data_IF_659009453607
#
_entry.id   IF_659009453607
#
_cell.length_a   1.000
_cell.length_b   1.000
_cell.length_c   1.000
_cell.angle_alpha   90.00
_cell.angle_beta   90.00
_cell.angle_gamma   90.00
#
_symmetry.space_group_name_H-M   'P 1'
#
loop_
_entity.id
_entity.type
_entity.pdbx_description
1 polymer ?
#
# COMPACT_ATOMS: atom_id res chain seq x y z
N UNK A 1 -5.15 -8.50 26.72
CA UNK A 1 -4.36 -7.20 27.29
C UNK A 1 -3.23 -7.73 28.24
N UNK A 2 -2.23 -8.24 28.08
CA UNK A 2 -1.11 -7.97 29.10
C UNK A 2 -0.63 -6.40 28.97
N UNK A 3 -0.39 -6.06 30.59
CA UNK A 3 0.10 -4.51 30.29
C UNK A 3 1.83 -4.71 29.90
N UNK A 4 2.27 -4.33 29.11
CA UNK A 4 3.71 -4.33 29.01
C UNK A 4 3.76 -3.11 29.83
N UNK A 5 5.44 -3.64 30.94
CA UNK A 5 5.43 -2.47 31.85
C UNK A 5 6.52 -1.44 31.09
N UNK A 6 6.74 -0.15 31.48
CA UNK A 6 7.50 0.65 30.53
C UNK A 6 8.62 0.51 30.45
N UNK A 7 9.35 -0.53 31.15
CA UNK A 7 10.66 -1.11 31.45
C UNK A 7 11.00 -2.07 30.41
N UNK A 8 10.13 -2.52 29.89
CA UNK A 8 9.70 -3.84 28.54
C UNK A 8 10.55 -3.04 27.55
N UNK A 9 9.62 -2.05 27.05
CA UNK A 9 9.90 -0.94 26.12
C UNK A 9 11.17 -0.29 26.30
N UNK A 10 11.99 -0.30 27.32
CA UNK A 10 12.92 0.75 27.25
C UNK A 10 14.45 -0.35 27.11
N UNK A 11 13.99 -1.58 27.65
CA UNK A 11 15.00 -2.68 27.43
C UNK A 11 15.17 -3.19 25.39
N UNK A 12 14.17 -3.27 24.88
CA UNK A 12 13.83 -3.49 23.84
C UNK A 12 14.44 -2.59 22.93
N UNK A 13 14.18 -1.01 23.07
CA UNK A 13 14.89 -0.29 22.56
C UNK A 13 16.48 0.17 22.93
N UNK A 14 16.75 0.23 23.67
CA UNK A 14 18.31 -0.27 23.92
C UNK A 14 18.99 -1.38 23.38
N UNK A 15 18.28 -2.37 23.45
CA UNK A 15 19.02 -3.83 23.26
C UNK A 15 19.16 -3.47 21.46
N UNK A 16 17.85 -2.85 20.35
CA UNK A 16 18.21 -2.74 19.53
C UNK A 16 19.25 -1.21 18.90
N UNK A 17 19.30 -0.38 19.90
CA UNK A 17 20.37 0.30 19.76
C UNK A 17 21.86 0.40 19.85
N UNK A 18 21.73 -0.69 21.17
CA UNK A 18 23.29 -1.45 21.00
C UNK A 18 23.41 -2.78 20.22
N UNK A 19 22.52 -3.02 19.27
CA UNK A 19 22.83 -4.11 18.04
C UNK A 19 23.37 -2.98 16.85
N UNK A 20 22.71 -2.35 16.18
CA UNK A 20 22.65 -0.86 15.50
C UNK A 20 24.23 -0.69 15.49
N UNK A 21 24.42 -0.23 17.02
CA UNK A 21 26.02 0.46 16.89
C UNK A 21 27.19 -0.51 17.24
N UNK A 22 26.66 -1.88 17.32
CA UNK A 22 27.61 -2.70 17.65
C UNK A 22 28.15 -3.29 16.24
N UNK A 23 26.78 -3.58 15.29
CA UNK A 23 26.73 -3.72 13.67
C UNK A 23 27.58 -2.78 12.86
N UNK A 24 27.50 -1.99 13.44
CA UNK A 24 27.74 -0.41 12.63
C UNK A 24 29.60 -0.53 12.50
N UNK A 25 29.96 -0.62 13.65
CA UNK A 25 30.79 -0.06 14.30
C UNK A 25 32.19 -1.92 13.73
N UNK A 26 31.53 -2.75 13.99
CA UNK A 26 32.05 -4.16 13.40
C UNK A 26 32.11 -4.27 11.91
N UNK A 27 30.77 -3.65 11.51
CA UNK A 27 30.71 -3.39 9.73
C UNK A 27 31.95 -2.78 9.30
N UNK A 28 31.78 -1.33 10.17
CA UNK A 28 33.00 -0.61 9.06
C UNK A 28 34.64 -0.97 9.38
N UNK A 29 35.02 -1.59 10.98
CA UNK A 29 36.22 -1.78 11.04
C UNK A 29 36.44 -3.31 10.07
N UNK A 30 35.70 -4.26 9.83
CA UNK A 30 35.72 -5.18 8.73
C UNK A 30 36.13 -4.48 7.57
N UNK A 31 35.29 -3.19 7.03
CA UNK A 31 35.92 -2.74 5.66
C UNK A 31 37.28 -1.97 6.17
N UNK A 32 37.49 -1.53 6.60
CA UNK A 32 38.84 -1.00 6.63
C UNK A 32 39.78 -2.37 6.81
N UNK A 33 40.04 -3.20 7.77
CA UNK A 33 41.00 -3.97 7.83
C UNK A 33 40.66 -5.06 6.71
N UNK A 34 39.67 -5.40 6.24
CA UNK A 34 39.73 -6.17 4.88
C UNK A 34 40.67 -5.71 3.69
N UNK A 35 40.56 -4.24 3.36
CA UNK A 35 40.96 -3.17 2.38
C UNK A 35 42.12 -3.04 2.46
N UNK A 36 42.49 -2.99 3.87
CA UNK A 36 44.16 -2.69 4.41
C UNK A 36 44.49 -4.19 3.96
N UNK A 37 44.26 -5.19 4.51
CA UNK A 37 44.95 -6.68 4.25
C UNK A 37 44.39 -7.06 2.81
N UNK A 38 43.68 -6.55 1.53
CA UNK A 38 43.32 -6.96 0.58
C UNK A 38 42.19 -8.54 0.98
N UNK A 39 41.79 -8.69 1.54
CA UNK A 39 40.57 -9.58 1.66
C UNK A 39 39.35 -9.21 1.14
N UNK A 40 38.97 -9.86 -0.03
CA UNK A 40 37.32 -9.20 -0.60
C UNK A 40 36.14 -10.26 0.09
N UNK A 41 36.74 -11.33 0.94
CA UNK A 41 35.50 -12.11 2.00
C UNK A 41 35.39 -10.77 3.21
N UNK A 42 36.12 -10.23 3.58
CA UNK A 42 36.23 -9.41 4.92
C UNK A 42 35.42 -8.30 4.46
N UNK A 43 35.68 -7.12 3.38
CA UNK A 43 35.06 -6.50 2.80
C UNK A 43 33.79 -6.94 2.41
N UNK A 44 33.28 -7.98 2.00
CA UNK A 44 31.62 -8.16 2.14
C UNK A 44 30.92 -8.17 2.67
N UNK A 45 31.68 -8.87 4.04
CA UNK A 45 30.86 -9.00 4.62
C UNK A 45 30.81 -8.01 6.09
N UNK A 46 31.98 -7.21 5.68
CA UNK A 46 31.70 -5.32 6.14
C UNK A 46 30.65 -4.59 5.60
N UNK A 47 30.76 -4.14 4.94
CA UNK A 47 29.44 -4.00 3.64
C UNK A 47 28.28 -4.43 3.80
N UNK A 48 27.86 -5.57 3.87
CA UNK A 48 26.51 -6.71 4.47
C UNK A 48 26.27 -6.28 5.93
N UNK A 49 26.88 -5.55 6.78
CA UNK A 49 27.09 -5.39 8.23
C UNK A 49 26.85 -3.92 8.56
N UNK A 50 27.27 -3.11 7.34
CA UNK A 50 27.47 -1.57 7.76
C UNK A 50 25.85 -1.17 6.89
N UNK A 51 25.76 -2.36 5.78
CA UNK A 51 24.08 -2.05 5.42
C UNK A 51 23.04 -2.54 5.81
N UNK A 52 23.32 -3.16 6.75
CA UNK A 52 22.31 -3.54 7.80
C UNK A 52 22.13 -2.24 8.68
N UNK A 53 23.36 -1.42 9.22
CA UNK A 53 23.08 -0.36 9.77
C UNK A 53 22.44 0.90 9.03
N UNK A 54 22.64 0.87 8.15
CA UNK A 54 21.97 2.22 7.23
C UNK A 54 21.00 1.83 6.84
N UNK A 55 20.82 0.19 6.46
CA UNK A 55 18.84 0.18 6.43
C UNK A 55 18.32 0.69 7.55
N UNK A 56 18.72 0.08 9.29
CA UNK A 56 17.97 0.40 10.25
C UNK A 56 17.88 2.00 10.51
N UNK A 57 19.39 2.85 10.43
CA UNK A 57 19.39 4.09 10.22
C UNK A 57 18.15 4.93 9.15
N UNK A 58 17.79 3.95 8.12
CA UNK A 58 17.54 4.68 6.68
C UNK A 58 15.89 4.66 7.44
N UNK A 59 15.23 3.63 7.48
CA UNK A 59 14.06 3.08 8.44
C UNK A 59 13.75 4.19 9.65
N UNK A 60 14.85 4.63 10.40
CA UNK A 60 14.30 5.69 11.56
C UNK A 60 13.90 6.56 10.92
N UNK A 61 14.90 7.28 9.98
CA UNK A 61 14.67 8.64 9.60
C UNK A 61 13.68 8.96 8.57
N UNK A 62 13.14 7.60 7.93
CA UNK A 62 11.76 7.45 7.27
C UNK A 62 10.64 7.57 7.89
N UNK A 63 10.49 6.72 8.72
CA UNK A 63 9.61 6.92 10.04
C UNK A 63 9.13 8.24 10.34
N UNK A 64 10.67 9.36 10.76
CA UNK A 64 10.36 10.65 11.48
C UNK A 64 10.05 11.53 10.28
N UNK A 65 10.23 11.37 9.10
CA UNK A 65 10.28 12.00 7.58
C UNK A 65 9.13 11.75 7.14
N UNK A 66 8.23 10.61 6.68
CA UNK A 66 7.43 10.00 6.05
C UNK A 66 5.85 10.08 6.97
N UNK A 67 6.53 10.22 8.85
CA UNK A 67 4.89 10.60 9.48
C UNK A 67 5.06 11.91 9.50
N UNK A 68 5.53 12.35 8.67
CA UNK A 68 4.96 14.03 8.59
C UNK A 68 4.00 14.20 7.27
N UNK A 69 2.67 14.26 8.21
CA UNK A 69 1.00 14.51 7.40
C UNK A 69 1.03 15.14 6.28
N UNK A 70 -0.08 15.33 5.65
CA UNK A 70 -0.23 15.76 4.48
C UNK A 70 -0.01 17.65 4.51
N UNK A 71 0.52 18.30 3.54
CA UNK A 71 0.80 19.73 3.61
C UNK A 71 0.91 20.43 2.11
N UNK A 72 0.59 21.48 1.86
CA UNK A 72 0.02 22.16 0.70
C UNK A 72 0.93 21.76 -0.97
N UNK A 73 2.08 21.06 -0.95
CA UNK A 73 2.70 20.34 -2.05
C UNK A 73 2.71 18.59 -2.21
N UNK A 74 2.05 18.13 -0.77
CA UNK A 74 1.71 16.66 -1.05
C UNK A 74 0.66 16.36 0.08
N UNK A 75 -0.39 16.50 -0.72
CA UNK A 75 -1.81 15.97 -0.45
C UNK A 75 -2.11 14.69 0.15
N UNK A 76 -1.50 13.86 -0.46
CA UNK A 76 -1.38 12.60 0.28
C UNK A 76 -0.17 11.94 1.10
N UNK A 77 0.36 13.15 1.86
CA UNK A 77 1.89 13.04 2.87
C UNK A 77 2.91 12.55 2.37
N UNK A 78 4.04 12.29 3.05
CA UNK A 78 5.44 12.48 2.50
C UNK A 78 6.13 10.91 3.02
N UNK A 79 4.85 9.66 2.95
CA UNK A 79 5.26 8.52 2.74
C UNK A 79 6.65 8.02 1.90
N UNK A 80 6.30 8.21 0.68
CA UNK A 80 6.58 8.11 -0.55
C UNK A 80 8.41 8.12 -0.25
N UNK A 81 8.75 9.15 0.74
CA UNK A 81 10.28 9.68 0.76
C UNK A 81 10.82 8.14 0.92
N UNK A 82 10.01 7.61 2.07
CA UNK A 82 10.84 6.07 2.16
C UNK A 82 10.98 4.85 1.49
N UNK A 83 9.64 5.11 0.63
CA UNK A 83 9.87 4.22 -0.60
C UNK A 83 10.71 4.59 -1.62
N UNK A 84 11.48 5.98 -2.02
CA UNK A 84 12.22 6.26 -2.48
C UNK A 84 13.73 5.97 -1.85
N UNK A 85 13.60 6.18 -0.50
CA UNK A 85 14.83 5.80 -0.17
C UNK A 85 15.77 4.52 -0.06
N UNK A 86 14.13 3.27 0.34
CA UNK A 86 14.83 2.15 0.24
C UNK A 86 14.93 1.66 -1.07
N UNK A 87 14.51 2.53 -2.16
CA UNK A 87 14.73 2.20 -3.70
C UNK A 87 16.14 2.40 -3.93
N UNK A 88 16.67 3.85 -3.17
CA UNK A 88 17.98 3.94 -3.49
C UNK A 88 19.40 3.50 -2.54
N UNK A 89 18.55 2.43 -1.56
CA UNK A 89 19.23 1.56 -0.71
C UNK A 89 19.59 0.48 -1.42
N UNK A 90 19.01 0.11 -2.01
CA UNK A 90 18.50 -1.62 -2.29
C UNK A 90 19.52 -1.48 -3.90
N UNK A 91 19.45 -0.13 -4.65
CA UNK A 91 20.72 0.07 -6.02
C UNK A 91 21.54 0.18 -5.78
N UNK A 92 22.09 1.09 -4.61
CA UNK A 92 23.46 1.18 -3.80
C UNK A 92 24.17 -0.26 -3.91
N UNK A 93 23.53 -1.43 -2.63
CA UNK A 93 23.73 -2.39 -2.34
C UNK A 93 24.15 -3.61 -3.34
N UNK A 94 22.92 -3.47 -4.54
CA UNK A 94 23.65 -4.16 -5.86
C UNK A 94 24.58 -3.55 -6.63
N UNK A 95 25.14 -2.79 -6.73
CA UNK A 95 26.10 -1.73 -7.42
C UNK A 95 27.07 -2.39 -6.83
N UNK A 96 27.27 -2.14 -5.28
CA UNK A 96 28.50 -2.45 -4.69
C UNK A 96 28.75 -4.21 -4.27
N UNK A 97 27.41 -4.70 -4.20
CA UNK A 97 27.43 -6.32 -4.47
C UNK A 97 28.39 -6.61 -6.03
N UNK A 98 28.00 -5.76 -6.80
CA UNK A 98 28.15 -6.54 -8.15
C UNK A 98 29.75 -6.17 -8.44
N UNK A 99 30.06 -4.92 -7.70
CA UNK A 99 31.62 -4.91 -8.18
C UNK A 99 32.02 -5.87 -7.31
N UNK A 100 32.13 -6.38 -6.24
CA UNK A 100 32.75 -7.26 -5.14
C UNK A 100 32.70 -8.00 -5.82
N UNK A 101 31.58 -8.78 -6.27
CA UNK A 101 31.36 -10.16 -7.54
C UNK A 101 32.38 -10.28 -8.50
N UNK A 102 32.05 -9.36 -9.24
CA UNK A 102 32.76 -9.12 -10.29
C UNK A 102 34.86 -8.85 -9.95
N UNK A 103 35.53 -7.85 -9.27
CA UNK A 103 36.62 -8.33 -8.57
C UNK A 103 36.86 -9.37 -8.08
N UNK A 104 36.35 -10.17 -7.34
CA UNK A 104 36.83 -11.33 -6.50
C UNK A 104 36.92 -12.62 -7.63
N UNK A 105 35.79 -12.32 -8.80
CA UNK A 105 35.73 -13.87 -9.59
C UNK A 105 36.84 -13.54 -11.11
N UNK A 106 37.33 -11.49 -10.57
CA UNK A 106 38.26 -11.69 -11.91
C UNK A 106 39.49 -12.53 -10.59
N UNK A 107 39.61 -12.04 -9.62
CA UNK A 107 40.49 -12.70 -8.67
C UNK A 107 40.64 -14.43 -8.94
N UNK A 108 39.29 -14.66 -8.97
CA UNK A 108 39.58 -16.36 -8.72
C UNK A 108 40.16 -16.86 -10.15
N UNK A 109 39.75 -16.28 -11.72
CA UNK A 109 40.68 -16.64 -13.01
C UNK A 109 41.69 -16.40 -13.27
N UNK A 110 41.84 -15.19 -12.74
CA UNK A 110 43.30 -15.02 -13.13
C UNK A 110 44.67 -14.93 -11.81
N UNK A 111 43.74 -16.46 -11.67
CA UNK A 111 45.18 -16.70 -10.35
C UNK A 111 45.85 -15.80 -9.96
N UNK A 112 45.65 -14.49 -9.11
CA UNK A 112 46.12 -14.13 -8.46
C UNK A 112 46.64 -14.05 -7.53
N UNK A 113 48.37 -14.25 -6.53
CA UNK A 113 48.58 -15.03 -5.56
C UNK A 113 47.95 -13.41 -4.49
N UNK A 114 46.54 -14.13 -3.84
CA UNK A 114 46.46 -13.69 -2.54
C UNK A 114 47.43 -13.56 -1.17
N UNK A 115 47.71 -12.27 -1.41
CA UNK A 115 48.62 -12.71 0.06
C UNK A 115 47.97 -12.53 1.36
N UNK A 116 48.10 -13.95 2.30
CA UNK A 116 47.70 -14.05 3.54
C UNK A 116 47.10 -13.10 4.49
N UNK A 117 45.69 -12.88 4.80
CA UNK A 117 45.02 -11.41 5.38
C UNK A 117 46.22 -11.70 6.72
N UNK A 118 46.55 -12.17 7.37
CA UNK A 118 47.26 -12.04 8.93
C UNK A 118 46.33 -12.30 9.98
N UNK A 119 46.87 -12.55 10.92
CA UNK A 119 46.63 -12.80 11.97
C UNK A 119 45.44 -12.24 12.30
N UNK A 120 45.35 -10.63 12.46
CA UNK A 120 44.63 -9.40 12.75
C UNK A 120 43.55 -9.44 11.92
N UNK A 121 43.32 -9.98 10.80
CA UNK A 121 42.19 -10.23 9.97
C UNK A 121 40.92 -11.04 10.18
N UNK A 122 41.77 -12.24 10.81
CA UNK A 122 40.75 -13.49 11.41
C UNK A 122 40.31 -12.90 12.95
N UNK A 123 41.51 -12.07 13.82
CA UNK A 123 40.72 -11.97 14.78
C UNK A 123 40.07 -10.91 15.05
N UNK A 124 39.79 -10.18 13.93
CA UNK A 124 38.51 -9.28 14.20
C UNK A 124 37.09 -9.99 13.28
N UNK A 125 37.55 -11.23 12.52
CA UNK A 125 36.71 -11.95 12.12
C UNK A 125 36.09 -12.43 13.21
N UNK A 126 36.54 -13.20 14.55
CA UNK A 126 36.31 -13.86 15.25
C UNK A 126 35.56 -13.34 15.94
N UNK A 127 36.17 -11.92 16.86
CA UNK A 127 35.95 -10.85 17.53
C UNK A 127 34.42 -10.84 16.99
N UNK A 128 34.00 -10.01 16.03
CA UNK A 128 33.14 -10.21 15.23
C UNK A 128 31.47 -10.42 15.56
N UNK A 129 32.18 -12.46 14.94
CA UNK A 129 31.37 -13.64 15.21
C UNK A 129 30.86 -13.36 16.94
N UNK A 130 31.66 -13.52 17.62
CA UNK A 130 31.51 -14.02 19.27
C UNK A 130 30.85 -12.74 19.60
N UNK A 131 30.54 -11.51 18.87
CA UNK A 131 29.93 -10.62 19.08
C UNK A 131 28.71 -10.68 18.63
N UNK A 132 28.34 -11.12 17.79
CA UNK A 132 27.08 -10.87 16.95
C UNK A 132 26.52 -12.04 18.00
N UNK A 133 27.02 -13.40 17.90
CA UNK A 133 26.38 -14.60 18.78
C UNK A 133 25.96 -14.12 20.24
N UNK A 134 26.90 -13.32 20.73
CA UNK A 134 26.46 -13.00 22.24
C UNK A 134 25.16 -11.58 21.97
N UNK A 135 25.28 -10.95 21.08
CA UNK A 135 24.05 -10.23 21.07
C UNK A 135 22.60 -10.77 20.26
N UNK A 136 22.74 -11.96 19.41
CA UNK A 136 21.31 -12.83 19.77
C UNK A 136 21.34 -13.32 20.60
N UNK A 137 22.40 -14.15 21.79
CA UNK A 137 21.38 -14.13 22.71
C UNK A 137 20.99 -12.97 24.02
N UNK A 138 21.13 -11.81 23.65
CA UNK A 138 21.29 -10.89 24.67
C UNK A 138 19.24 -10.19 24.08
N UNK A 139 19.26 -10.54 22.72
CA UNK A 139 18.13 -10.08 22.54
C UNK A 139 17.28 -10.85 22.24
N UNK A 140 17.51 -12.83 22.27
CA UNK A 140 16.59 -13.51 22.33
C UNK A 140 15.99 -13.76 23.67
N UNK A 141 16.66 -13.63 24.80
CA UNK A 141 16.67 -13.46 26.14
C UNK A 141 15.29 -11.95 26.49
N UNK A 142 15.64 -10.68 25.73
CA UNK A 142 14.77 -9.85 25.48
C UNK A 142 13.06 -10.37 25.24
N UNK A 143 13.77 -10.44 23.58
CA UNK A 143 12.77 -10.97 23.02
C UNK A 143 11.25 -11.96 23.56
N UNK A 144 11.95 -12.59 24.19
CA UNK A 144 10.57 -13.71 25.35
C UNK A 144 10.21 -13.32 26.38
N UNK A 145 10.91 -12.19 26.91
CA UNK A 145 10.78 -11.86 28.14
C UNK A 145 9.60 -10.79 27.78
N UNK A 146 9.93 -9.74 27.00
CA UNK A 146 8.64 -9.00 26.30
C UNK A 146 7.34 -9.92 25.01
N UNK A 147 7.78 -10.91 25.40
CA UNK A 147 6.82 -11.87 24.70
C UNK A 147 6.81 -10.95 22.74
N UNK A 148 7.52 -10.47 22.43
CA UNK A 148 7.61 -9.61 20.72
C UNK A 148 8.13 -10.61 20.30
N UNK A 149 7.38 -11.05 18.88
CA UNK A 149 7.62 -12.06 18.16
C UNK A 149 8.55 -11.20 16.65
N UNK A 150 8.15 -10.02 17.05
CA UNK A 150 9.06 -8.99 16.58
C UNK A 150 10.75 -9.09 16.39
N UNK A 151 11.42 -8.98 17.52
CA UNK A 151 12.49 -8.79 18.37
C UNK A 151 12.75 -10.58 18.32
N UNK A 152 12.14 -11.51 18.32
CA UNK A 152 12.33 -12.65 18.24
C UNK A 152 12.99 -13.17 16.79
N UNK A 153 12.40 -12.83 15.71
CA UNK A 153 12.50 -12.51 14.19
C UNK A 153 13.81 -11.58 14.06
N UNK A 154 14.26 -10.68 14.87
CA UNK A 154 15.42 -9.66 14.27
C UNK A 154 16.43 -10.94 15.19
N UNK A 155 16.46 -11.28 16.09
CA UNK A 155 17.19 -12.08 16.65
C UNK A 155 17.66 -13.23 15.82
N UNK A 156 16.51 -13.78 15.43
CA UNK A 156 16.87 -14.83 13.95
C UNK A 156 17.58 -14.41 13.05
N UNK A 157 17.24 -13.01 12.70
CA UNK A 157 18.28 -11.97 11.62
C UNK A 157 19.44 -12.38 11.89
N UNK A 158 19.90 -11.21 12.83
CA UNK A 158 21.34 -11.20 13.19
C UNK A 158 22.05 -12.67 13.50
N UNK A 159 21.16 -14.06 13.57
CA UNK A 159 21.53 -15.42 13.53
C UNK A 159 22.02 -15.48 12.17
N UNK A 160 21.24 -15.34 11.36
CA UNK A 160 21.67 -15.16 10.01
C UNK A 160 23.07 -14.90 9.08
N UNK A 161 23.17 -13.43 9.76
CA UNK A 161 25.05 -12.59 9.81
C UNK A 161 25.59 -13.44 10.11
N UNK A 162 25.56 -14.20 11.72
CA UNK A 162 26.25 -15.03 12.43
C UNK A 162 26.97 -16.08 11.11
N UNK A 163 26.48 -16.34 10.60
CA UNK A 163 26.67 -17.73 9.73
C UNK A 163 27.54 -17.27 8.85
N UNK A 164 26.78 -16.23 8.10
CA UNK A 164 27.60 -15.66 6.73
C UNK A 164 29.08 -15.06 7.35
N UNK A 165 29.74 -14.43 8.22
CA UNK A 165 30.28 -14.06 9.10
C UNK A 165 31.47 -15.35 9.43
N UNK A 166 30.90 -16.28 9.52
CA UNK A 166 31.28 -17.38 9.91
C UNK A 166 31.97 -18.61 8.68
N UNK A 167 31.14 -18.01 7.67
CA UNK A 167 31.79 -18.90 6.36
C UNK A 167 33.29 -17.65 5.87
N UNK A 168 33.10 -16.56 6.06
CA UNK A 168 34.32 -16.00 5.99
C UNK A 168 35.65 -15.86 6.59
N UNK A 169 35.37 -16.43 8.37
CA UNK A 169 36.26 -16.40 9.23
C UNK A 169 36.95 -18.04 8.58
N UNK A 170 36.23 -18.56 8.53
CA UNK A 170 36.82 -20.14 7.52
C UNK A 170 37.69 -19.91 6.47
N UNK A 171 36.54 -18.62 5.89
CA UNK A 171 37.89 -18.50 4.42
C UNK A 171 38.86 -17.62 4.46
N UNK A 172 38.91 -16.98 5.55
CA UNK A 172 40.53 -16.08 6.20
C UNK A 172 41.12 -17.28 6.60
N UNK A 173 40.88 -17.86 7.61
CA UNK A 173 41.24 -19.61 8.02
C UNK A 173 42.28 -20.03 6.82
N UNK A 174 41.68 -20.56 5.73
CA UNK A 174 42.18 -21.47 4.93
C UNK A 174 43.02 -20.43 3.75
N UNK A 175 42.78 -19.33 3.44
CA UNK A 175 43.72 -18.33 2.71
C UNK A 175 45.05 -17.81 3.88
N UNK A 176 45.11 -17.83 5.07
CA UNK A 176 46.53 -18.13 5.39
C UNK A 176 46.92 -19.12 5.50
N UNK A 177 46.34 -20.34 5.54
CA UNK A 177 47.41 -21.78 5.31
C UNK A 177 47.01 -22.16 3.58
N UNK A 178 47.56 -21.32 3.07
CA UNK A 178 47.81 -21.22 1.71
C UNK A 178 46.64 -21.85 0.48
N UNK A 179 45.58 -21.66 1.09
CA UNK A 179 44.08 -21.99 -0.12
C UNK A 179 43.53 -20.64 0.06
N UNK A 180 44.05 -19.79 -0.78
CA UNK A 180 43.92 -18.00 -1.00
C UNK A 180 42.27 -18.07 -1.90
N UNK A 181 42.37 -19.15 -2.97
CA UNK A 181 41.21 -18.86 -3.37
C UNK A 181 39.68 -18.85 -3.07
N UNK A 182 39.57 -19.21 -1.64
CA UNK A 182 38.28 -19.46 -0.80
C UNK A 182 38.25 -18.13 -0.27
N UNK A 183 38.92 -17.29 0.02
CA UNK A 183 38.71 -15.89 0.08
C UNK A 183 38.01 -15.41 -1.33
N UNK A 184 38.35 -15.13 -2.30
CA UNK A 184 37.23 -15.08 -3.69
C UNK A 184 36.15 -15.38 -3.44
N UNK A 185 36.00 -16.97 -3.03
CA UNK A 185 34.69 -17.48 -3.47
C UNK A 185 33.69 -17.36 -2.18
N UNK A 186 34.18 -17.24 -0.93
CA UNK A 186 33.48 -16.63 -0.22
C UNK A 186 32.88 -15.10 -0.12
N UNK A 187 33.95 -13.98 -1.16
CA UNK A 187 33.32 -12.74 -1.21
C UNK A 187 32.28 -12.47 -2.58
N UNK A 188 32.64 -13.88 -3.51
CA UNK A 188 31.57 -14.30 -4.29
C UNK A 188 29.96 -13.98 -3.22
N UNK A 189 29.82 -15.79 -2.58
CA UNK A 189 28.94 -15.83 -1.57
C UNK A 189 28.44 -14.87 -1.23
N UNK A 190 28.92 -14.23 -0.74
CA UNK A 190 28.75 -12.92 0.21
C UNK A 190 27.79 -11.66 -0.80
N UNK A 191 28.88 -11.40 -1.72
CA UNK A 191 28.34 -10.46 -2.52
C UNK A 191 27.25 -11.03 -3.13
N UNK A 192 26.61 -11.98 -3.56
CA UNK A 192 25.19 -12.83 -3.88
C UNK A 192 24.53 -12.54 -3.29
N UNK A 193 24.42 -12.84 -1.68
CA UNK A 193 23.47 -12.47 -0.96
C UNK A 193 23.40 -11.47 -0.37
N UNK A 194 24.20 -10.57 -0.50
CA UNK A 194 24.23 -8.75 -0.14
C UNK A 194 22.97 -7.96 -1.49
N UNK A 195 23.95 -8.58 -2.74
CA UNK A 195 22.81 -8.54 -4.47
C UNK A 195 21.58 -8.71 -4.25
N UNK A 196 21.32 -9.81 -3.55
CA UNK A 196 20.12 -10.11 -3.15
C UNK A 196 18.86 -9.74 -2.27
N UNK A 197 19.31 -9.21 -0.88
CA UNK A 197 18.95 -7.92 -0.17
C UNK A 197 18.94 -6.78 -0.89
N UNK A 198 19.78 -6.51 -1.57
CA UNK A 198 19.64 -5.31 -2.70
C UNK A 198 18.22 -5.26 -3.40
N UNK A 199 18.34 -6.27 -4.16
CA UNK A 199 17.41 -6.50 -5.59
C UNK A 199 15.78 -6.89 -4.79
N UNK A 200 15.88 -7.67 -3.35
CA UNK A 200 14.23 -7.58 -2.95
C UNK A 200 14.17 -6.14 -2.24
N UNK A 201 14.76 -5.17 -1.34
CA UNK A 201 14.40 -3.99 -1.30
C UNK A 201 13.89 -3.41 -2.63
N UNK A 202 14.92 -3.56 -3.51
CA UNK A 202 14.64 -2.38 -4.74
C UNK A 202 13.21 -3.14 -5.52
N UNK A 203 12.98 -4.59 -6.00
CA UNK A 203 12.02 -5.08 -6.27
C UNK A 203 10.71 -4.63 -5.67
N UNK A 204 10.79 -4.25 -4.16
CA UNK A 204 9.24 -4.13 -3.52
C UNK A 204 9.03 -2.70 -3.30
N UNK A 205 10.35 -1.81 -3.26
CA UNK A 205 9.76 -0.43 -3.41
C UNK A 205 9.34 0.38 -4.74
N UNK A 206 9.73 -0.92 -5.76
CA UNK A 206 9.50 -0.59 -6.86
C UNK A 206 8.01 -1.04 -7.14
N UNK A 207 7.78 -2.01 -6.94
CA UNK A 207 6.17 -2.09 -6.96
C UNK A 207 5.31 -1.51 -6.30
N UNK A 208 5.76 -0.91 -5.23
CA UNK A 208 5.25 -0.01 -4.33
C UNK A 208 5.09 1.71 -5.47
N UNK A 209 5.92 1.84 -5.82
CA UNK A 209 6.18 3.05 -6.56
C UNK A 209 5.32 3.31 -8.07
N UNK A 210 5.10 1.65 -8.44
CA UNK A 210 4.14 1.68 -9.82
C UNK A 210 2.32 1.09 -9.21
N UNK A 211 2.09 1.49 -8.28
CA UNK A 211 0.94 1.05 -7.37
C UNK A 211 0.32 -0.17 -7.62
N UNK A 212 1.33 -0.73 -7.40
CA UNK A 212 0.90 -2.62 -7.44
C UNK A 212 -0.21 -2.86 -6.47
N UNK A 213 -1.44 -3.38 -7.09
CA UNK A 213 -2.60 -3.88 -6.09
C UNK A 213 -2.04 -5.10 -5.06
N UNK A 214 -3.24 -5.22 -3.73
CA UNK A 214 -2.65 -5.98 -3.08
C UNK A 214 -3.17 -7.13 -3.64
N UNK A 215 -2.58 -8.25 -2.76
CA UNK A 215 -2.79 -9.97 -3.06
C UNK A 215 -4.39 -10.20 -3.35
N UNK A 216 -4.44 -10.71 -4.41
CA UNK A 216 -5.92 -10.83 -5.19
C UNK A 216 -7.17 -11.67 -4.13
N UNK A 217 -6.14 -12.14 -3.03
CA UNK A 217 -7.20 -13.14 -2.07
C UNK A 217 -7.65 -11.81 -1.22
N UNK A 218 -6.82 -10.91 -0.58
CA UNK A 218 -6.98 -9.95 -0.16
C UNK A 218 -8.24 -8.91 -0.58
N UNK A 219 -7.82 -8.66 -1.59
CA UNK A 219 -9.05 -7.85 -2.58
C UNK A 219 -10.27 -8.77 -2.63
N UNK A 220 -10.42 -9.97 -2.59
CA UNK A 220 -11.55 -10.68 -3.16
C UNK A 220 -12.41 -10.53 -1.44
N UNK A 221 -11.34 -10.69 -0.46
CA UNK A 221 -11.70 -10.34 1.13
C UNK A 221 -12.26 -9.27 0.96
N UNK A 222 -11.82 -8.28 0.84
CA UNK A 222 -12.30 -6.58 0.87
C UNK A 222 -13.55 -6.80 -0.17
N UNK A 223 -13.78 -6.70 -1.07
CA UNK A 223 -15.08 -7.16 -1.84
C UNK A 223 -16.23 -8.08 -1.24
N UNK A 224 -16.05 -9.09 -0.38
CA UNK A 224 -17.22 -9.76 0.21
C UNK A 224 -17.31 -8.88 1.47
N UNK A 225 -16.64 -7.99 1.89
CA UNK A 225 -16.56 -6.90 3.37
C UNK A 225 -17.84 -5.87 2.56
N UNK A 226 -17.61 -5.44 1.42
CA UNK A 226 -18.62 -4.48 1.41
C UNK A 226 -19.72 -4.61 0.62
N UNK A 227 -19.93 -6.18 -0.01
CA UNK A 227 -21.01 -6.30 -0.86
C UNK A 227 -22.05 -7.10 0.62
N UNK A 228 -21.24 -7.52 1.89
CA UNK A 228 -21.88 -7.74 3.17
C UNK A 228 -22.76 -6.51 3.61
N UNK A 229 -23.09 -5.41 3.24
CA UNK A 229 -23.34 -4.19 3.64
C UNK A 229 -24.79 -4.20 3.14
N UNK A 230 -25.85 -4.06 4.08
CA UNK A 230 -26.92 -4.25 3.58
C UNK A 230 -27.57 -2.58 2.77
N UNK A 231 -28.04 -3.01 1.62
CA UNK A 231 -28.11 -1.80 0.64
C UNK A 231 -27.03 -1.64 -0.45
N UNK A 232 -26.10 -2.49 -0.04
CA UNK A 232 -25.50 -2.74 -1.83
C UNK A 232 -25.98 -3.72 -2.33
N UNK A 233 -26.06 -3.57 -3.87
CA UNK A 233 -26.47 -4.66 -4.43
C UNK A 233 -25.56 -4.86 -5.10
N UNK A 234 -24.11 -4.32 -5.51
CA UNK A 234 -22.90 -4.58 -6.69
C UNK A 234 -21.68 -4.11 -5.80
N UNK A 235 -20.50 -4.41 -5.94
CA UNK A 235 -19.38 -3.82 -5.97
C UNK A 235 -18.80 -3.93 -7.10
N UNK A 236 -18.22 -3.02 -7.68
CA UNK A 236 -17.39 -3.68 -8.67
C UNK A 236 -16.24 -2.32 -8.61
N UNK A 237 -15.36 -2.47 -10.17
CA UNK A 237 -13.86 -1.48 -10.09
C UNK A 237 -12.88 -1.49 -8.33
N UNK A 238 -13.24 -2.27 -7.98
CA UNK A 238 -12.43 -2.44 -6.56
C UNK A 238 -11.07 -2.45 -7.13
N UNK A 239 -9.84 -1.14 -7.06
CA UNK A 239 -9.20 -0.74 -6.89
C UNK A 239 -8.06 -0.80 -5.91
N UNK A 240 -7.25 -1.74 -5.43
CA UNK A 240 -6.46 -1.35 -4.41
C UNK A 240 -5.22 -0.60 -4.73
N UNK A 241 -4.23 -0.44 -3.78
CA UNK A 241 -2.19 0.50 -4.20
C UNK A 241 -1.78 0.46 -2.46
N UNK A 242 -0.98 0.64 -2.56
CA UNK A 242 0.41 0.01 -1.30
C UNK A 242 0.66 1.38 -1.49
N UNK A 243 0.63 1.92 -0.19
CA UNK A 243 1.99 3.63 -0.20
C UNK A 243 2.63 3.78 0.95
N UNK A 244 3.93 3.60 1.03
CA UNK A 244 4.40 3.82 2.22
C UNK A 244 3.72 2.97 3.76
N UNK A 245 3.33 0.85 3.05
CA UNK A 245 3.27 0.17 4.19
C UNK A 245 1.47 0.88 4.10
N UNK A 246 1.10 1.28 3.75
CA UNK A 246 -0.89 1.71 4.24
C UNK A 246 -0.91 1.34 2.90
N UNK A 247 -2.41 0.84 3.02
CA UNK A 247 -3.44 0.66 1.97
C UNK A 247 -4.27 1.70 1.83
N UNK A 248 -4.64 1.96 0.28
CA UNK A 248 -5.89 2.65 -0.29
C UNK A 248 -6.68 1.96 -1.43
N UNK A 249 -7.75 1.96 -1.07
CA UNK A 249 -8.81 1.59 -1.82
C UNK A 249 -9.50 2.65 -2.48
N UNK A 250 -9.80 2.30 -4.23
CA UNK A 250 -11.03 2.95 -4.84
C UNK A 250 -12.08 1.63 -4.73
N UNK A 251 -13.19 2.24 -4.82
CA UNK A 251 -14.59 1.11 -5.63
C UNK A 251 -15.23 1.58 -5.51
N UNK A 252 -16.49 1.51 -6.77
CA UNK A 252 -17.82 1.60 -7.19
C UNK A 252 -18.68 0.93 -6.04
N UNK A 253 -20.28 1.44 -5.88
CA UNK A 253 -20.61 0.93 -4.77
C UNK A 253 -22.02 0.93 -5.33
N UNK A 254 -22.85 0.07 -6.16
CA UNK A 254 -24.00 -0.17 -7.11
C UNK A 254 -24.97 -0.24 -5.93
N UNK A 255 -26.15 0.74 -5.47
CA UNK A 255 -27.00 1.11 -4.65
C UNK A 255 -28.50 0.64 -5.54
N UNK A 256 -29.41 0.91 -4.70
CA UNK A 256 -31.00 1.03 -5.93
C UNK A 256 -31.14 1.94 -6.23
N UNK A 257 -31.33 2.14 -7.21
CA UNK A 257 -31.56 3.39 -8.33
C UNK A 257 -32.75 4.54 -7.52
N UNK A 258 -33.57 4.38 -7.19
CA UNK A 258 -34.32 5.05 -6.44
C UNK A 258 -34.68 5.49 -5.26
N UNK A 259 -33.27 5.32 -4.55
CA UNK A 259 -33.05 5.85 -3.11
C UNK A 259 -32.48 7.14 -2.86
N UNK A 260 -32.36 8.18 -2.23
CA UNK A 260 -32.05 9.44 -1.90
C UNK A 260 -30.35 9.56 -1.88
N UNK A 261 -29.66 10.51 -2.67
CA UNK A 261 -28.33 10.42 -2.66
C UNK A 261 -28.12 10.53 -0.78
N UNK A 262 -29.05 11.33 -0.26
CA UNK A 262 -28.25 11.10 1.15
C UNK A 262 -27.98 9.64 1.63
N UNK A 263 -29.23 8.90 1.50
CA UNK A 263 -29.09 6.92 1.57
C UNK A 263 -28.07 6.38 1.03
N UNK A 264 -27.93 6.65 -0.21
CA UNK A 264 -26.84 6.24 -0.82
C UNK A 264 -25.66 6.32 -0.61
N UNK A 265 -25.06 8.05 0.20
CA UNK A 265 -23.99 8.32 0.72
C UNK A 265 -24.12 7.49 1.80
N UNK A 266 -24.61 6.90 2.74
CA UNK A 266 -24.76 6.71 4.06
C UNK A 266 -24.48 4.58 3.87
N UNK A 267 -24.39 4.35 2.76
CA UNK A 267 -24.46 3.02 2.64
C UNK A 267 -22.77 3.03 2.24
N UNK A 268 -22.63 3.85 1.49
CA UNK A 268 -21.42 4.14 1.29
C UNK A 268 -20.24 3.95 2.69
N UNK A 269 -20.71 5.33 3.31
CA UNK A 269 -20.02 5.23 4.74
C UNK A 269 -20.06 4.18 5.54
N UNK A 270 -20.94 3.25 5.22
CA UNK A 270 -20.99 1.77 6.22
C UNK A 270 -20.23 0.39 5.71
N UNK A 271 -19.85 0.49 4.76
CA UNK A 271 -18.86 0.11 3.51
C UNK A 271 -17.48 0.52 4.07
N UNK A 272 -17.08 2.24 3.85
CA UNK A 272 -15.90 2.50 4.52
C UNK A 272 -15.47 2.06 6.22
N UNK A 273 -16.77 2.03 6.61
CA UNK A 273 -16.26 1.70 8.19
C UNK A 273 -16.22 0.48 8.63
N UNK A 274 -16.62 -0.65 7.75
CA UNK A 274 -16.25 -1.80 8.02
C UNK A 274 -15.36 -2.49 7.04
N UNK A 275 -14.83 -1.60 6.38
CA UNK A 275 -13.39 -1.97 5.67
C UNK A 275 -12.44 -1.67 6.66
N UNK A 276 -12.18 -0.28 6.83
CA UNK A 276 -11.50 0.35 8.19
C UNK A 276 -11.66 -0.53 9.08
N UNK A 277 -12.40 -1.04 9.99
CA UNK A 277 -12.68 -1.79 10.99
C UNK A 277 -11.59 -3.53 10.73
N UNK A 278 -12.07 -3.84 9.48
CA UNK A 278 -11.66 -5.05 8.76
C UNK A 278 -10.04 -5.22 8.25
N UNK A 279 -9.67 -4.02 8.29
CA UNK A 279 -7.92 -3.81 7.49
C UNK A 279 -7.76 -2.75 8.36
N UNK A 280 -7.27 -2.46 9.36
CA UNK A 280 -6.41 -1.08 10.00
C UNK A 280 -5.49 -0.71 9.35
N UNK A 281 -4.76 -1.35 8.25
CA UNK A 281 -3.74 -0.62 7.50
C UNK A 281 -4.04 0.11 6.04
N UNK A 282 -5.87 0.12 6.14
CA UNK A 282 -6.03 0.70 4.59
C UNK A 282 -6.40 2.19 5.76
N UNK A 283 -6.06 2.80 5.28
CA UNK A 283 -6.06 4.55 5.51
C UNK A 283 -6.14 5.57 4.53
N UNK A 284 -6.53 5.18 3.53
CA UNK A 284 -7.65 5.65 2.42
C UNK A 284 -8.19 4.94 1.27
N UNK A 285 -9.60 5.86 1.81
CA UNK A 285 -10.80 4.90 0.61
C UNK A 285 -11.65 5.73 -0.07
N UNK A 286 -11.49 6.28 -1.34
CA UNK A 286 -12.57 6.86 -1.87
C UNK A 286 -13.83 5.48 -2.57
N UNK A 287 -14.85 6.11 -2.35
CA UNK A 287 -16.09 5.34 -3.03
C UNK A 287 -16.85 6.43 -3.96
N UNK A 288 -17.54 5.18 -4.87
CA UNK A 288 -19.06 5.99 -5.86
C UNK A 288 -20.12 5.31 -5.82
N UNK A 289 -20.73 5.85 -6.08
CA UNK A 289 -22.31 5.56 -5.58
C UNK A 289 -23.16 5.37 -6.82
N UNK A 290 -23.25 4.16 -7.57
CA UNK A 290 -23.76 4.11 -8.51
C UNK A 290 -25.21 3.97 -8.79
N UNK A 291 -25.84 4.17 -9.20
CA UNK A 291 -27.31 3.73 -9.25
C UNK A 291 -27.80 2.50 -9.82
N UNK A 292 -26.66 1.82 -11.47
CA UNK A 292 -26.56 1.24 -12.10
C UNK A 292 -25.42 0.56 -12.16
N UNK A 293 -25.31 -0.97 -12.61
CA UNK A 293 -23.81 -1.86 -12.71
C UNK A 293 -23.42 -1.15 -14.22
N UNK A 294 -22.56 -0.70 -14.37
CA UNK A 294 -21.88 -0.13 -15.36
C UNK A 294 -20.54 -0.09 -15.62
N UNK A 295 -20.10 -1.98 -14.77
CA UNK A 295 -18.89 -2.53 -14.97
C UNK A 295 -18.63 -2.76 -16.14
N UNK A 296 -17.27 -2.48 -16.76
CA UNK A 296 -16.76 -2.53 -17.89
C UNK A 296 -17.28 -1.82 -18.85
N UNK A 297 -18.22 -0.63 -18.82
CA UNK A 297 -19.42 0.45 -20.09
C UNK A 297 -17.96 1.57 -20.02
N UNK A 298 -16.67 1.80 -19.13
CA UNK A 298 -16.01 2.74 -19.20
C UNK A 298 -16.44 3.96 -18.49
N UNK A 299 -16.10 4.95 -19.11
CA UNK A 299 -16.29 6.12 -17.91
C UNK A 299 -17.48 7.07 -18.80
N UNK A 300 -18.68 6.90 -17.91
CA UNK A 300 -19.84 7.44 -18.58
C UNK A 300 -19.63 9.14 -18.98
N UNK A 301 -19.25 9.66 -18.16
CA UNK A 301 -18.99 11.23 -18.09
C UNK A 301 -17.78 11.19 -20.26
N UNK A 302 -17.56 10.43 -20.71
CA UNK A 302 -17.19 10.56 -21.66
C UNK A 302 -17.88 10.52 -22.92
N UNK A 303 -18.99 10.63 -22.54
CA UNK A 303 -20.16 10.04 -23.75
C UNK A 303 -20.81 11.28 -23.72
N UNK A 304 -21.78 11.39 -24.99
CA UNK A 304 -22.81 13.09 -24.94
C UNK A 304 -23.51 12.85 -23.72
N UNK A 305 -23.98 13.31 -22.82
CA UNK A 305 -24.61 13.11 -21.63
C UNK A 305 -26.28 13.45 -21.55
N UNK A 306 -26.82 12.97 -21.30
CA UNK A 306 -28.75 13.38 -20.81
C UNK A 306 -28.65 14.72 -20.33
N UNK A 307 -30.01 15.34 -20.99
CA UNK A 307 -30.56 16.84 -20.74
C UNK A 307 -30.14 17.26 -19.16
N UNK A 308 -29.63 18.27 -18.32
CA UNK A 308 -29.84 18.42 -17.43
C UNK A 308 -30.86 18.90 -16.83
N UNK A 309 -31.24 19.34 -15.18
CA UNK A 309 -32.71 19.31 -14.94
C UNK A 309 -33.21 20.65 -15.85
N UNK A 310 -32.57 21.86 -16.04
CA UNK A 310 -33.08 23.36 -16.72
C UNK A 310 -33.36 23.02 -17.91
N UNK A 311 -32.46 21.97 -18.79
CA UNK A 311 -33.20 21.48 -19.95
C UNK A 311 -34.42 21.18 -20.39
N UNK A 312 -34.34 19.98 -19.47
CA UNK A 312 -35.52 18.60 -18.78
C UNK A 312 -36.94 19.61 -18.54
N UNK A 313 -36.87 21.10 -17.68
CA UNK A 313 -37.41 21.54 -17.39
C UNK A 313 -38.29 22.08 -18.26
N UNK A 314 -37.30 23.27 -19.28
CA UNK A 314 -37.12 23.99 -20.76
C UNK A 314 -38.69 22.57 -21.70
N UNK A 315 -37.72 22.24 -21.90
CA UNK A 315 -38.53 21.03 -22.96
C UNK A 315 -39.71 20.47 -22.38
N UNK A 316 -39.83 19.79 -21.45
CA UNK A 316 -41.43 19.47 -20.71
C UNK A 316 -42.23 21.01 -20.93
N UNK A 317 -41.85 22.11 -20.47
CA UNK A 317 -42.81 22.95 -20.27
C UNK A 317 -43.35 23.44 -21.11
N UNK A 318 -42.43 23.31 -22.55
CA UNK A 318 -42.87 24.12 -23.69
C UNK A 318 -43.83 22.46 -24.23
N UNK A 319 -44.04 21.55 -23.77
CA UNK A 319 -44.98 20.61 -24.36
C UNK A 319 -45.99 20.12 -23.05
N UNK A 320 -45.63 20.63 -22.16
CA UNK A 320 -46.81 20.54 -21.02
C UNK A 320 -47.42 21.83 -20.44
N UNK A 321 -47.47 22.72 -20.50
CA UNK A 321 -47.71 24.12 -20.09
C UNK A 321 -49.01 24.48 -20.28
N UNK A 322 -49.60 23.99 -21.47
CA UNK A 322 -51.08 24.01 -22.24
C UNK A 322 -52.02 22.82 -21.46
N UNK A 323 -51.85 21.81 -20.96
CA UNK A 323 -52.35 20.75 -19.80
C UNK A 323 -52.82 21.34 -18.77
N UNK A 324 -54.00 20.96 -18.53
CA UNK A 324 -54.87 20.93 -17.32
C UNK A 324 -54.11 20.61 -16.06
N UNK A 325 -53.36 19.47 -15.86
CA UNK A 325 -52.36 18.87 -15.04
C UNK A 325 -51.36 19.83 -15.09
N UNK A 326 -50.47 20.30 -16.01
CA UNK A 326 -49.37 21.21 -15.44
C UNK A 326 -49.12 22.56 -13.99
N UNK A 327 -50.27 22.96 -14.01
CA UNK A 327 -50.57 23.52 -12.68
C UNK A 327 -50.76 22.97 -11.59
N UNK A 328 -50.69 21.72 -11.75
CA UNK A 328 -51.06 20.65 -10.20
C UNK A 328 -50.32 20.18 -10.29
N UNK A 329 -48.63 20.21 -10.92
CA UNK A 329 -47.17 19.11 -10.77
C UNK A 329 -46.75 20.60 -9.70
N UNK A 330 -46.08 19.65 -8.45
CA UNK A 330 -45.67 20.68 -7.58
C UNK A 330 -43.95 20.19 -7.71
N UNK A 331 -43.55 19.34 -8.16
CA UNK A 331 -42.39 18.84 -7.88
C UNK A 331 -41.58 17.88 -9.57
N UNK A 332 -41.13 18.25 -9.68
CA UNK A 332 -40.41 16.85 -10.94
C UNK A 332 -39.36 16.13 -10.22
N UNK A 333 -39.64 15.39 -9.73
CA UNK A 333 -38.04 14.10 -9.37
C UNK A 333 -37.48 12.95 -11.10
N UNK A 334 -36.19 13.30 -11.30
CA UNK A 334 -36.09 12.61 -12.48
C UNK A 334 -34.83 12.09 -11.78
N UNK A 335 -34.81 11.02 -12.47
CA UNK A 335 -34.00 9.43 -12.74
C UNK A 335 -33.69 9.04 -13.71
N UNK A 336 -32.15 9.45 -13.48
CA UNK A 336 -31.10 9.09 -15.16
C UNK A 336 -30.89 7.52 -14.82
N UNK A 337 -31.50 6.80 -15.48
CA UNK A 337 -31.19 5.46 -15.60
C UNK A 337 -31.28 4.87 -17.07
N UNK A 338 -30.69 3.57 -17.46
CA UNK A 338 -30.36 3.13 -19.05
C UNK A 338 -30.28 3.88 -20.12
N UNK A 339 -29.44 5.05 -20.04
CA UNK A 339 -29.34 6.10 -21.01
C UNK A 339 -30.43 7.21 -21.50
N UNK A 340 -31.40 7.05 -20.33
CA UNK A 340 -32.56 8.03 -20.55
C UNK A 340 -32.98 8.82 -19.41
N UNK A 341 -34.23 9.35 -19.48
CA UNK A 341 -34.85 10.03 -17.89
C UNK A 341 -35.87 9.70 -18.22
N UNK A 342 -36.44 9.37 -16.85
CA UNK A 342 -37.67 8.99 -16.20
C UNK A 342 -37.98 10.20 -15.30
N UNK A 343 -39.06 10.25 -15.55
CA UNK A 343 -39.75 11.66 -15.46
C UNK A 343 -40.96 11.56 -13.78
N UNK A 344 -40.87 11.43 -12.97
CA UNK A 344 -41.79 11.22 -11.60
C UNK A 344 -42.48 12.77 -11.10
N UNK A 345 -43.81 13.52 -12.27
CA UNK A 345 -44.30 14.19 -11.76
C UNK A 345 -45.15 13.84 -10.56
N UNK A 346 -45.10 15.33 -9.27
CA UNK A 346 -45.29 14.91 -8.04
C UNK A 346 -46.77 15.85 -7.98
N UNK A 347 -47.76 15.66 -7.69
CA UNK A 347 -49.30 16.19 -7.33
C UNK A 347 -49.47 16.12 -5.86
N UNK A 348 -49.72 16.98 -5.51
CA UNK A 348 -51.16 17.16 -4.18
C UNK A 348 -51.79 16.26 -4.56
N UNK A 349 -51.95 15.21 -3.40
CA UNK A 349 -53.11 13.82 -2.94
C UNK A 349 -54.55 14.31 -3.43
N UNK A 350 -54.93 15.83 -3.12
CA UNK A 350 -56.17 16.12 -3.05
C UNK A 350 -56.48 16.60 -4.87
N UNK A 351 -55.73 16.65 -5.53
CA UNK A 351 -55.73 16.93 -7.11
C UNK A 351 -56.92 16.10 -7.80
N UNK A 352 -57.77 16.53 -8.33
CA UNK A 352 -59.09 15.54 -9.13
C UNK A 352 -58.88 14.59 -10.12
N UNK A 353 -57.53 14.65 -10.75
CA UNK A 353 -57.14 14.02 -12.23
C UNK A 353 -57.04 12.37 -11.21
N UNK A 354 -57.42 11.71 -12.70
CA UNK A 354 -57.05 10.17 -12.17
C UNK A 354 -55.17 9.98 -12.39
N UNK A 355 -54.38 9.43 -12.37
CA UNK A 355 -52.88 9.67 -11.81
C UNK A 355 -52.76 8.66 -12.93
N UNK A 356 -53.53 7.79 -13.99
CA UNK A 356 -53.34 6.75 -14.70
C UNK A 356 -53.77 7.73 -16.31
N UNK A 357 -54.58 8.76 -15.91
CA UNK A 357 -54.88 9.85 -17.21
C UNK A 357 -53.85 10.76 -17.41
N UNK A 358 -53.43 11.16 -16.41
CA UNK A 358 -52.17 12.23 -15.66
C UNK A 358 -51.28 11.68 -16.50
N UNK A 359 -50.78 10.53 -16.69
CA UNK A 359 -49.36 9.59 -17.03
C UNK A 359 -49.58 9.56 -18.45
N UNK A 360 -50.78 8.93 -19.36
CA UNK A 360 -51.30 8.80 -20.77
C UNK A 360 -50.85 10.19 -21.50
N UNK A 361 -51.64 11.14 -20.43
CA UNK A 361 -51.39 12.58 -21.16
C UNK A 361 -50.23 13.19 -21.63
N UNK A 362 -49.50 12.97 -20.63
CA UNK A 362 -47.74 13.90 -19.96
C UNK A 362 -46.78 13.48 -21.57
N UNK A 363 -47.22 12.05 -20.90
CA UNK A 363 -45.79 10.68 -22.28
C UNK A 363 -46.69 11.37 -23.51
N UNK A 364 -47.86 11.36 -23.80
CA UNK A 364 -48.16 11.61 -25.20
C UNK A 364 -47.95 12.80 -25.82
N UNK A 365 -47.83 13.97 -25.12
CA UNK A 365 -47.58 15.28 -25.45
C UNK A 365 -46.06 15.60 -25.38
N UNK A 366 -45.50 14.29 -25.14
CA UNK A 366 -43.57 14.60 -24.83
C UNK A 366 -42.52 13.26 -25.21
N UNK A 367 -43.81 12.49 -26.11
CA UNK A 367 -43.45 11.63 -27.07
C UNK A 367 -41.86 11.70 -27.93
N UNK A 368 -41.95 13.42 -28.15
CA UNK A 368 -40.91 13.63 -29.62
C UNK A 368 -39.70 14.25 -28.55
N UNK A 369 -39.40 13.79 -27.34
CA UNK A 369 -38.16 13.59 -26.43
C UNK A 369 -37.50 12.61 -26.80
N UNK A 370 -35.73 12.78 -27.46
CA UNK A 370 -35.78 11.21 -27.46
C UNK A 370 -34.91 10.50 -26.48
N UNK A 371 -34.94 11.13 -25.09
CA UNK A 371 -34.21 11.13 -23.97
C UNK A 371 -35.00 10.82 -22.83
N UNK A 372 -36.36 10.95 -23.38
CA UNK A 372 -37.56 10.72 -22.08
C UNK A 372 -37.88 9.18 -22.37
N UNK A 373 -37.87 8.20 -21.09
CA UNK A 373 -38.24 7.09 -20.73
C UNK A 373 -39.70 6.61 -20.90
N UNK A 374 -40.34 7.41 -19.93
CA UNK A 374 -41.72 7.09 -19.04
C UNK A 374 -42.01 8.53 -18.18
N UNK A 375 -43.24 8.58 -18.26
CA UNK A 375 -43.72 9.50 -16.85
C UNK A 375 -44.38 8.45 -15.96
N UNK A 376 -43.56 9.05 -14.69
CA UNK A 376 -45.35 8.58 -13.78
C UNK A 376 -45.50 9.36 -12.96
N UNK A 377 -46.47 9.17 -12.10
CA UNK A 377 -47.24 10.37 -11.09
C UNK A 377 -47.25 9.60 -9.69
N UNK A 378 -46.43 10.61 -8.60
CA UNK A 378 -46.63 10.29 -7.15
C UNK A 378 -47.77 10.99 -6.75
N UNK A 379 -47.91 10.60 -5.86
CA UNK A 379 -49.08 11.88 -4.69
C UNK A 379 -48.14 12.25 -3.72
N UNK A 380 -48.29 13.46 -3.32
CA UNK A 380 -47.74 14.14 -1.90
C UNK A 380 -48.67 14.16 -1.33
N UNK A 381 -48.81 13.41 -0.05
CA UNK A 381 -49.38 13.55 0.90
C UNK A 381 -49.08 14.85 1.92
N UNK A 382 -50.05 15.58 2.13
CA UNK A 382 -49.69 17.02 2.42
C UNK A 382 -49.33 17.09 3.94
N UNK A 383 -47.62 17.66 3.36
CA UNK A 383 -47.00 17.68 4.79
C UNK A 383 -47.73 18.84 5.51
N UNK A 384 -48.83 18.60 6.34
CA UNK A 384 -48.83 19.50 7.62
C UNK A 384 -47.67 20.72 7.95
N UNK A 385 -47.43 21.68 7.25
CA UNK A 385 -46.36 22.60 7.80
C UNK A 385 -47.16 23.17 9.24
N UNK A 386 -46.27 22.35 10.36
CA UNK A 386 -46.69 22.82 11.58
C UNK A 386 -45.64 23.98 12.50
#
# INVERSE_FOLDING_TARGET
MATSHPDDYRDAQRVTYLAAWLDGLLGLAKVIVGALVGSAALVADGIHSFSDLVTDGLVLAATHYGRQGPDEDHHYGHGRIETLATLLLGSVLIFVAGGIAWSSLHRLFSATMISPPGLWAMLLALVALLAKEALFHVTMRVAKRVKSRLLEANAWHSRSDVLSTAVVLVALVAAQLGVGWLDAVAAVIVSLLVGKVGWDLLWESGRELVDTALPMEEQARMHRVALDVPGVIGVHDLRTRQSAGRAMLDLHVVVGPRISVSEGHEIGNEVSRRLRRAYPALTDLTFHIDPEDDAGEGDPSRFPGLPLRPDVERELAMRWSHLECWPMIEMLDLHYLDGAVTVVACLDELAPLESQAVVTKLEASARDLPWLSHVEVRRLAIQSTA
#
